data_IF_553811074771
#
_entry.id   IF_553811074771
#
_cell.length_a   1.000
_cell.length_b   1.000
_cell.length_c   1.000
_cell.angle_alpha   90.00
_cell.angle_beta   90.00
_cell.angle_gamma   90.00
#
_symmetry.space_group_name_H-M   'P 1'
#
loop_
_entity.id
_entity.type
_entity.pdbx_description
1 polymer ?
#
# COMPACT_ATOMS: atom_id res chain seq x y z
N UNK A 1 6.37 -7.38 3.34
CA UNK A 1 7.15 -7.03 1.85
C UNK A 1 7.92 -5.46 2.47
N UNK A 2 9.20 -5.55 1.95
CA UNK A 2 9.82 -3.82 1.99
C UNK A 2 9.83 -3.73 0.56
N UNK A 3 9.79 -2.01 0.04
CA UNK A 3 10.23 -1.83 -0.90
C UNK A 3 11.98 -2.06 -1.34
N UNK A 4 12.67 -2.33 -2.42
CA UNK A 4 14.02 -2.48 -2.93
C UNK A 4 14.32 -0.94 -2.91
N UNK A 5 15.30 -0.93 -1.86
CA UNK A 5 15.91 0.60 -1.84
C UNK A 5 16.14 1.27 -3.67
N UNK A 6 16.81 0.42 -4.23
CA UNK A 6 16.97 0.95 -5.59
C UNK A 6 15.62 1.93 -6.62
N UNK A 7 14.56 0.96 -5.95
CA UNK A 7 13.40 1.83 -6.75
C UNK A 7 12.86 2.90 -6.52
N UNK A 8 13.21 3.09 -4.29
CA UNK A 8 13.23 4.03 -3.95
C UNK A 8 13.54 5.11 -4.57
N UNK A 9 15.28 5.38 -4.62
CA UNK A 9 16.41 6.18 -5.02
C UNK A 9 15.55 7.14 -6.38
N UNK A 10 15.27 6.03 -6.82
CA UNK A 10 14.17 6.83 -8.05
C UNK A 10 13.59 8.11 -7.92
N UNK A 11 12.77 8.32 -6.57
CA UNK A 11 11.29 9.11 -6.52
C UNK A 11 10.45 8.97 -7.10
N UNK A 12 9.17 9.36 -6.59
CA UNK A 12 7.74 8.71 -6.66
C UNK A 12 7.37 9.40 -8.23
N UNK A 13 8.10 10.64 -8.79
CA UNK A 13 7.92 11.11 -9.83
C UNK A 13 9.02 10.76 -10.91
N UNK A 14 9.59 9.75 -11.25
CA UNK A 14 10.68 9.32 -12.27
C UNK A 14 9.57 9.10 -13.06
N UNK A 15 10.06 8.84 -14.26
CA UNK A 15 9.19 8.63 -15.49
C UNK A 15 9.28 7.58 -15.80
N UNK A 16 9.74 7.05 -15.18
CA UNK A 16 9.58 5.12 -15.42
C UNK A 16 8.37 4.79 -14.90
N UNK A 17 7.59 5.37 -13.79
CA UNK A 17 6.14 5.53 -13.52
C UNK A 17 5.26 5.34 -14.54
N UNK A 18 5.37 6.51 -15.38
CA UNK A 18 4.67 6.38 -16.69
C UNK A 18 4.73 4.92 -17.47
N UNK A 19 5.43 4.41 -17.59
CA UNK A 19 5.91 4.11 -18.48
C UNK A 19 4.88 2.29 -17.97
N UNK A 20 5.46 2.44 -16.71
CA UNK A 20 4.48 1.12 -16.23
C UNK A 20 2.61 1.31 -15.60
N UNK A 21 2.63 2.70 -15.86
CA UNK A 21 1.18 2.78 -15.58
C UNK A 21 0.85 2.43 -17.20
N UNK A 22 0.99 2.96 -18.07
CA UNK A 22 0.92 2.43 -19.31
C UNK A 22 0.93 1.31 -19.83
N UNK A 23 1.72 0.35 -19.19
CA UNK A 23 1.32 -0.69 -19.79
C UNK A 23 0.87 -1.39 -19.07
N UNK A 24 -0.04 -0.98 -17.63
CA UNK A 24 -1.25 -1.67 -16.94
C UNK A 24 -2.29 -1.48 -17.48
N UNK A 25 -2.24 -0.31 -18.39
CA UNK A 25 -3.10 0.50 -19.29
C UNK A 25 -3.55 -0.22 -20.55
N UNK A 26 -2.62 -1.20 -20.75
CA UNK A 26 -2.60 -2.29 -21.83
C UNK A 26 -3.12 -3.92 -21.33
N UNK A 27 -3.12 -3.77 -19.96
CA UNK A 27 -3.23 -5.39 -19.91
C UNK A 27 -4.71 -5.84 -20.10
N UNK A 28 -5.70 -5.18 -20.78
CA UNK A 28 -6.86 -6.10 -21.54
C UNK A 28 -6.11 -6.90 -22.77
N UNK A 29 -4.81 -6.91 -22.96
CA UNK A 29 -3.98 -7.59 -24.25
C UNK A 29 -3.09 -7.70 -23.79
N UNK A 30 -2.10 -9.22 -23.56
CA UNK A 30 -1.11 -9.90 -23.45
C UNK A 30 -0.47 -9.13 -24.55
N UNK A 31 -0.82 -9.67 -25.71
CA UNK A 31 -0.34 -9.65 -26.86
C UNK A 31 0.46 -8.25 -27.36
N UNK A 32 -0.59 -6.66 -26.65
CA UNK A 32 -0.71 -5.27 -26.40
C UNK A 32 1.09 -5.15 -25.69
N UNK A 33 1.00 -5.48 -24.66
CA UNK A 33 1.56 -6.10 -23.64
C UNK A 33 3.33 -5.99 -23.77
N UNK A 34 3.25 -6.99 -24.51
CA UNK A 34 4.25 -8.37 -25.15
C UNK A 34 5.03 -6.83 -26.24
N UNK A 35 4.13 -6.61 -26.54
CA UNK A 35 4.33 -5.64 -28.50
C UNK A 35 4.81 -4.60 -27.73
N UNK A 36 4.59 -3.67 -26.97
CA UNK A 36 5.00 -3.07 -26.09
C UNK A 36 6.52 -2.69 -25.86
N UNK A 37 6.40 -3.86 -24.37
CA UNK A 37 7.37 -4.09 -24.46
C UNK A 37 8.85 -4.36 -25.38
N UNK A 38 8.72 -4.86 -26.61
CA UNK A 38 9.54 -5.40 -27.51
C UNK A 38 9.65 -4.26 -28.40
N UNK A 39 8.63 -3.73 -29.03
CA UNK A 39 8.94 -2.12 -29.31
C UNK A 39 9.55 -0.62 -28.61
N UNK A 40 9.93 -1.19 -27.44
CA UNK A 40 10.32 0.33 -26.82
C UNK A 40 11.52 -0.40 -26.12
N UNK A 41 12.28 -1.52 -26.20
CA UNK A 41 13.35 -2.26 -25.95
C UNK A 41 14.01 -1.89 -27.17
N UNK A 42 13.34 -2.43 -28.77
CA UNK A 42 14.07 -2.17 -30.10
C UNK A 42 14.50 -0.58 -30.77
N UNK A 43 13.23 0.27 -30.21
CA UNK A 43 13.43 1.89 -30.38
C UNK A 43 14.01 2.69 -29.51
N UNK A 44 13.07 2.69 -28.23
CA UNK A 44 13.44 3.25 -27.36
C UNK A 44 12.73 4.60 -27.37
N UNK A 45 11.39 4.42 -28.46
CA UNK A 45 10.57 5.49 -28.54
C UNK A 45 9.54 4.94 -28.56
N UNK A 46 8.09 5.74 -28.18
CA UNK A 46 7.02 4.97 -27.96
C UNK A 46 5.67 5.94 -28.77
N UNK A 47 4.93 5.59 -29.55
CA UNK A 47 3.67 6.48 -30.19
C UNK A 47 2.46 5.89 -29.77
N UNK A 48 1.48 6.87 -29.37
CA UNK A 48 0.14 6.57 -28.30
C UNK A 48 -0.60 7.13 -29.60
N UNK A 49 -1.74 6.29 -30.30
CA UNK A 49 -3.00 6.62 -30.95
C UNK A 49 -1.94 7.36 -32.18
N UNK A 50 -2.63 8.96 -32.26
CA UNK A 50 -2.69 9.58 -33.31
C UNK A 50 -1.36 10.40 -33.42
N UNK A 51 -0.68 10.77 -31.74
CA UNK A 51 0.25 11.57 -31.24
C UNK A 51 1.67 11.20 -32.06
N UNK A 52 2.64 12.59 -31.69
CA UNK A 52 4.10 12.07 -32.10
C UNK A 52 4.67 11.35 -31.55
N UNK A 53 5.74 10.79 -32.44
CA UNK A 53 6.68 9.45 -31.98
C UNK A 53 7.46 10.16 -30.44
N UNK A 54 7.73 10.04 -29.39
CA UNK A 54 8.38 10.28 -28.36
C UNK A 54 9.42 9.72 -28.00
N UNK A 55 10.62 10.02 -28.07
CA UNK A 55 11.74 9.12 -27.49
C UNK A 55 11.64 8.86 -25.92
N UNK A 56 12.24 7.49 -25.54
CA UNK A 56 12.92 7.33 -24.36
C UNK A 56 13.83 7.52 -23.80
N UNK A 57 14.13 7.57 -22.55
CA UNK A 57 15.80 7.59 -22.53
C UNK A 57 16.00 6.19 -22.48
N UNK A 58 17.18 5.81 -23.00
CA UNK A 58 17.45 4.27 -22.85
C UNK A 58 17.47 3.71 -21.65
N UNK A 59 18.41 4.06 -20.74
CA UNK A 59 18.34 4.05 -19.25
C UNK A 59 16.68 3.70 -18.80
N UNK A 60 15.53 4.51 -19.29
CA UNK A 60 14.47 4.34 -18.22
C UNK A 60 13.73 3.28 -19.00
N UNK A 61 14.13 2.87 -20.38
CA UNK A 61 13.88 1.58 -20.96
C UNK A 61 14.43 0.07 -19.86
N UNK A 62 15.45 0.36 -19.89
CA UNK A 62 16.71 -0.64 -19.02
C UNK A 62 15.72 -0.83 -17.69
N UNK A 63 15.40 0.63 -17.01
CA UNK A 63 14.90 0.28 -15.69
C UNK A 63 13.37 -0.63 -15.69
N UNK A 64 12.97 0.31 -16.87
CA UNK A 64 10.94 -0.25 -16.89
C UNK A 64 11.40 -1.76 -17.14
N UNK A 65 12.26 -2.48 -18.06
CA UNK A 65 12.04 -3.59 -18.38
C UNK A 65 12.47 -4.61 -17.08
N UNK A 66 13.65 -3.81 -16.28
CA UNK A 66 14.29 -4.63 -15.09
C UNK A 66 13.10 -4.10 -13.95
N UNK A 67 12.81 -3.52 -13.78
CA UNK A 67 11.34 -3.40 -13.36
C UNK A 67 9.99 -4.02 -12.95
N UNK A 68 9.78 -4.56 -14.36
CA UNK A 68 8.81 -5.86 -14.89
C UNK A 68 8.92 -6.67 -14.45
N UNK A 69 10.17 -7.53 -14.23
CA UNK A 69 10.58 -8.61 -13.57
C UNK A 69 10.60 -8.61 -12.41
N UNK A 70 10.99 -7.62 -11.49
CA UNK A 70 11.39 -7.65 -10.18
C UNK A 70 10.13 -7.87 -9.56
N UNK A 71 8.85 -6.76 -9.97
CA UNK A 71 7.68 -6.97 -9.83
C UNK A 71 7.03 -8.00 -9.93
N UNK A 72 6.81 -8.76 -10.81
CA UNK A 72 6.36 -10.40 -10.82
C UNK A 72 6.73 -11.00 -9.47
N UNK A 73 8.25 -11.20 -9.46
CA UNK A 73 8.86 -11.56 -8.14
C UNK A 73 8.19 -11.49 -6.85
N UNK A 74 7.77 -9.99 -6.64
CA UNK A 74 7.76 -9.62 -5.94
C UNK A 74 5.94 -10.06 -5.46
N UNK A 75 4.96 -10.03 -6.69
CA UNK A 75 3.55 -9.98 -6.83
C UNK A 75 3.56 -11.21 -6.54
N UNK A 76 4.42 -12.48 -6.93
CA UNK A 76 4.32 -14.06 -6.48
C UNK A 76 4.35 -14.33 -4.68
N UNK A 77 5.56 -13.24 -4.31
CA UNK A 77 5.84 -13.68 -3.22
C UNK A 77 4.57 -13.06 -1.71
N UNK A 78 3.66 -11.71 -2.93
CA UNK A 78 2.72 -11.17 -1.86
C UNK A 78 1.79 -12.53 -1.80
N UNK A 79 1.56 -12.77 -3.17
CA UNK A 79 0.36 -13.92 -3.61
C UNK A 79 0.67 -14.87 -2.39
N UNK A 80 2.11 -15.65 -2.11
CA UNK A 80 2.05 -16.69 -0.97
C UNK A 80 1.90 -16.16 0.25
N UNK A 81 1.56 -14.85 0.39
CA UNK A 81 1.30 -14.56 2.15
C UNK A 81 0.27 -14.42 2.55
N UNK A 82 -0.90 -14.52 1.19
CA UNK A 82 -1.97 -13.92 1.93
C UNK A 82 -2.76 -15.27 2.29
N UNK A 83 -3.68 -14.96 3.41
CA UNK A 83 -4.36 -15.84 3.86
C UNK A 83 -6.01 -15.81 3.61
N UNK A 84 -6.22 -17.18 3.97
CA UNK A 84 -7.85 -17.30 4.10
C UNK A 84 -8.19 -16.57 5.47
N UNK A 85 -9.56 -16.70 5.41
CA UNK A 85 -10.88 -15.99 6.21
C UNK A 85 -10.23 -16.73 8.24
N UNK A 86 -9.87 -18.01 7.61
CA UNK A 86 -10.19 -18.98 9.07
C UNK A 86 -8.66 -18.76 9.31
N UNK A 87 -6.99 -18.94 8.40
CA UNK A 87 -5.70 -18.22 9.03
C UNK A 87 -6.15 -17.29 9.66
N UNK A 88 -6.68 -16.06 9.01
CA UNK A 88 -6.42 -14.94 10.08
C UNK A 88 -7.40 -15.07 11.47
N UNK A 89 -8.58 -15.88 11.16
CA UNK A 89 -9.28 -16.01 12.65
C UNK A 89 -8.30 -16.90 13.85
N UNK A 90 -7.52 -17.94 13.28
CA UNK A 90 -6.78 -18.58 14.22
C UNK A 90 -5.42 -17.88 14.76
N UNK A 91 -4.76 -16.70 13.72
CA UNK A 91 -3.85 -15.93 14.70
C UNK A 91 -4.83 -15.31 15.78
N UNK A 92 -6.31 -14.72 15.44
CA UNK A 92 -6.64 -13.67 16.46
C UNK A 92 -7.00 -14.82 17.64
N UNK A 93 -7.62 -15.97 17.08
CA UNK A 93 -7.59 -17.01 18.69
C UNK A 93 -6.63 -17.02 19.21
N UNK A 94 -5.44 -17.69 18.75
CA UNK A 94 -4.25 -17.93 19.38
C UNK A 94 -3.95 -16.75 20.27
N UNK A 95 -4.20 -15.36 20.04
CA UNK A 95 -3.62 -14.57 20.57
C UNK A 95 -4.53 -14.01 21.57
N UNK A 96 -5.89 -14.74 21.89
CA UNK A 96 -7.04 -14.10 22.48
C UNK A 96 -7.50 -13.00 22.15
N UNK A 97 -7.56 -12.28 21.31
CA UNK A 97 -7.87 -10.91 20.36
C UNK A 97 -9.70 -10.90 19.88
N UNK A 98 -10.44 -9.91 20.68
CA UNK A 98 -11.88 -9.84 20.17
C UNK A 98 -11.36 -9.70 18.81
N UNK A 99 -12.30 -10.15 17.78
CA UNK A 99 -12.66 -9.60 16.34
C UNK A 99 -14.19 -9.72 16.11
N UNK A 100 -14.43 -8.43 15.81
CA UNK A 100 -15.72 -8.02 15.01
C UNK A 100 -16.12 -8.61 13.88
N UNK A 101 -17.25 -8.24 13.53
CA UNK A 101 -17.94 -8.66 11.70
C UNK A 101 -18.24 -7.34 11.52
N UNK A 102 -17.88 -7.65 9.85
CA UNK A 102 -18.77 -6.33 9.10
C UNK A 102 -20.04 -6.75 9.74
N UNK A 103 -20.46 -5.27 9.34
CA UNK A 103 -22.03 -4.74 9.66
C UNK A 103 -22.42 -4.40 7.83
N UNK A 104 -23.51 -5.14 7.29
CA UNK A 104 -23.44 -4.39 5.91
C UNK A 104 -24.83 -4.32 6.19
N UNK A 105 -25.38 -3.19 5.54
CA UNK A 105 -27.03 -2.46 5.67
C UNK A 105 -27.82 -3.64 5.25
N UNK A 106 -27.93 -4.70 4.06
CA UNK A 106 -28.14 -5.62 3.85
C UNK A 106 -27.76 -6.72 4.55
N UNK A 107 -28.34 -7.51 5.51
CA UNK A 107 -28.03 -8.53 5.98
C UNK A 107 -28.00 -10.27 5.20
N UNK A 108 -28.24 -9.65 3.76
CA UNK A 108 -28.16 -11.14 2.74
C UNK A 108 -26.77 -11.47 2.14
N UNK A 109 -25.65 -10.17 2.93
CA UNK A 109 -24.37 -10.61 2.50
C UNK A 109 -23.51 -10.88 3.46
N UNK A 110 -22.48 -12.04 3.43
CA UNK A 110 -21.50 -11.92 3.78
C UNK A 110 -20.95 -11.29 4.75
N UNK A 111 -21.29 -11.22 5.60
CA UNK A 111 -21.03 -10.44 7.14
C UNK A 111 -19.21 -10.94 7.34
N UNK A 112 -18.33 -10.80 6.70
CA UNK A 112 -16.96 -11.03 6.97
C UNK A 112 -16.49 -10.30 7.89
N UNK A 113 -15.52 -11.43 8.95
CA UNK A 113 -14.37 -11.10 9.96
C UNK A 113 -13.41 -9.80 9.77
N UNK A 114 -13.54 -9.03 10.26
CA UNK A 114 -12.31 -7.72 10.79
C UNK A 114 -11.07 -8.36 11.58
N UNK A 115 -10.53 -9.55 10.91
CA UNK A 115 -9.74 -10.21 12.16
C UNK A 115 -8.25 -9.78 11.46
N UNK A 116 -8.08 -9.45 10.36
CA UNK A 116 -6.74 -8.61 9.72
C UNK A 116 -6.46 -7.30 11.17
N UNK A 117 -7.60 -6.47 11.12
CA UNK A 117 -8.02 -5.07 11.77
C UNK A 117 -7.92 -5.34 13.12
N UNK A 118 -8.60 -6.58 13.26
CA UNK A 118 -7.98 -6.50 14.80
C UNK A 118 -6.69 -7.02 15.07
N UNK A 119 -5.87 -7.56 14.08
CA UNK A 119 -4.36 -8.17 14.49
C UNK A 119 -3.64 -6.78 14.43
N UNK A 120 -3.76 -6.07 13.42
CA UNK A 120 -3.26 -4.69 13.01
C UNK A 120 -3.19 -3.81 14.64
N UNK A 121 -4.31 -3.69 14.50
CA UNK A 121 -4.78 -2.54 16.18
C UNK A 121 -4.10 -3.45 17.70
N UNK A 122 -4.30 -4.66 17.70
CA UNK A 122 -3.95 -5.14 19.05
C UNK A 122 -2.60 -5.00 18.80
N UNK A 123 -1.33 -5.11 17.69
CA UNK A 123 -0.22 -5.48 17.50
C UNK A 123 0.37 -4.18 17.82
N UNK A 124 -0.60 -2.93 17.46
CA UNK A 124 0.14 -1.50 17.40
C UNK A 124 -0.46 -0.91 18.55
N UNK A 125 -1.53 -1.65 19.41
CA UNK A 125 -1.79 -1.01 20.61
C UNK A 125 -0.57 -1.59 21.85
N UNK A 126 -0.30 -2.86 21.56
CA UNK A 126 0.72 -3.73 22.28
C UNK A 126 2.70 -2.68 22.05
N UNK A 127 2.97 -2.41 20.90
CA UNK A 127 3.97 -1.61 20.81
C UNK A 127 3.59 -0.27 21.07
N UNK A 128 3.22 -0.11 21.11
CA UNK A 128 2.79 1.90 21.41
C UNK A 128 2.75 2.08 22.92
N UNK A 129 1.99 1.04 23.42
CA UNK A 129 1.61 0.81 25.20
C UNK A 129 3.19 0.60 26.03
N UNK A 130 3.69 -0.40 25.20
CA UNK A 130 5.83 -0.28 26.23
C UNK A 130 6.53 1.06 25.69
N UNK A 131 5.88 1.89 25.01
CA UNK A 131 6.90 3.33 24.96
C UNK A 131 5.87 4.11 25.31
N UNK A 132 4.76 4.48 26.09
CA UNK A 132 3.96 5.83 26.12
C UNK A 132 3.28 6.37 25.29
N UNK A 133 3.24 5.80 24.13
CA UNK A 133 3.00 6.81 23.20
C UNK A 133 1.22 6.43 23.12
N UNK A 134 0.69 7.30 22.20
CA UNK A 134 -1.00 6.62 21.89
C UNK A 134 -1.45 6.22 20.56
N UNK A 135 -2.48 5.59 20.35
CA UNK A 135 -2.58 4.96 19.26
C UNK A 135 -4.15 5.38 19.05
N UNK A 136 -4.63 5.91 17.89
CA UNK A 136 -5.89 5.81 17.46
C UNK A 136 -6.21 4.81 15.87
N UNK A 137 -6.89 3.67 16.67
CA UNK A 137 -6.77 2.87 15.62
C UNK A 137 -7.75 1.98 15.04
N UNK A 138 -9.08 3.20 15.33
CA UNK A 138 -10.44 3.07 14.59
C UNK A 138 -10.62 5.09 14.29
N UNK A 139 -9.90 5.47 13.53
CA UNK A 139 -10.22 6.75 13.23
C UNK A 139 -11.45 7.21 13.01
N UNK A 140 -12.53 7.97 13.34
CA UNK A 140 -13.70 8.88 12.77
C UNK A 140 -13.44 9.81 12.08
N UNK A 141 -11.97 10.70 11.85
CA UNK A 141 -12.13 11.77 11.60
C UNK A 141 -11.04 11.59 10.95
N UNK A 142 -10.60 12.61 10.01
CA UNK A 142 -9.56 12.92 9.04
C UNK A 142 -8.05 12.75 9.90
N UNK A 143 -7.28 12.50 9.63
CA UNK A 143 -5.44 13.02 9.96
C UNK A 143 -5.72 14.37 9.38
N UNK A 144 -4.91 15.54 10.32
CA UNK A 144 -4.65 16.56 10.11
C UNK A 144 -3.24 16.43 10.59
N UNK A 145 -2.62 17.82 9.26
CA UNK A 145 -0.90 17.96 10.00
C UNK A 145 -1.50 19.31 9.45
N UNK A 146 -1.15 20.01 11.37
CA UNK A 146 -0.84 21.37 11.29
C UNK A 146 0.46 21.88 12.13
N UNK A 147 1.28 22.09 11.32
CA UNK A 147 2.82 22.15 11.66
C UNK A 147 3.70 23.39 10.80
N UNK A 148 4.53 23.74 11.15
CA UNK A 148 5.37 24.72 10.02
C UNK A 148 3.98 25.74 9.63
N UNK A 149 3.10 26.47 9.89
CA UNK A 149 2.62 27.25 9.79
C UNK A 149 1.45 26.68 8.30
N UNK A 150 1.16 24.92 8.11
CA UNK A 150 1.11 24.84 6.76
C UNK A 150 -0.08 23.77 7.45
N UNK A 151 -1.38 23.79 6.64
CA UNK A 151 -2.15 22.27 7.09
C UNK A 151 -2.52 21.68 6.25
N UNK A 152 -2.21 19.86 6.20
CA UNK A 152 -2.92 19.29 5.03
C UNK A 152 -3.78 18.51 6.26
N UNK A 153 -5.03 18.17 5.54
CA UNK A 153 -6.02 16.74 5.98
C UNK A 153 -5.71 16.02 4.70
N UNK A 154 -5.82 14.47 5.47
CA UNK A 154 -6.74 13.12 4.37
C UNK A 154 -7.78 13.47 3.55
N UNK A 155 -7.59 13.50 2.07
CA UNK A 155 -9.03 12.93 1.37
C UNK A 155 -10.00 12.16 1.85
N UNK A 156 -9.41 11.12 2.93
CA UNK A 156 -10.50 10.62 3.32
C UNK A 156 -10.04 10.28 5.04
N UNK A 157 -10.83 9.22 6.30
CA UNK A 157 -10.56 8.52 7.06
C UNK A 157 -9.95 7.54 6.95
N UNK A 158 -8.68 7.13 7.91
CA UNK A 158 -7.83 5.98 7.49
C UNK A 158 -8.08 5.23 8.58
N UNK A 159 -7.29 4.05 8.42
CA UNK A 159 -7.93 2.94 9.48
C UNK A 159 -6.75 2.70 10.62
N UNK A 160 -5.78 3.50 11.19
CA UNK A 160 -4.91 4.05 12.20
C UNK A 160 -4.70 4.96 12.01
N UNK A 161 -3.69 5.31 13.16
CA UNK A 161 -2.72 6.78 13.35
C UNK A 161 -2.57 6.77 14.53
N UNK A 162 -0.85 7.23 14.54
CA UNK A 162 0.22 7.34 15.86
C UNK A 162 0.40 8.32 15.68
N UNK A 163 0.88 9.19 16.61
CA UNK A 163 0.06 9.19 17.93
C UNK A 163 -1.32 9.19 18.22
N UNK A 164 -2.13 9.78 17.03
CA UNK A 164 -3.53 9.89 17.21
C UNK A 164 -3.70 10.81 15.58
N UNK A 165 -4.54 11.63 15.72
CA UNK A 165 -5.59 12.34 14.12
C UNK A 165 -4.91 13.37 13.98
N UNK A 166 -3.81 13.85 14.86
CA UNK A 166 -3.17 15.22 14.99
C UNK A 166 -1.68 15.09 14.53
N UNK A 167 -1.13 15.89 13.56
CA UNK A 167 0.30 15.47 13.65
C UNK A 167 0.62 14.15 13.82
N UNK A 168 -0.02 12.96 13.13
CA UNK A 168 0.50 11.76 12.85
C UNK A 168 1.75 11.50 11.93
N UNK A 169 2.60 10.25 12.96
CA UNK A 169 4.13 10.09 12.44
C UNK A 169 3.60 8.87 11.27
N UNK A 170 2.70 8.16 11.73
CA UNK A 170 2.55 6.83 11.18
C UNK A 170 1.12 6.61 10.77
N UNK A 171 0.55 6.38 9.84
CA UNK A 171 -0.57 6.05 9.51
C UNK A 171 -0.65 4.93 9.09
N UNK A 172 -2.07 3.97 8.81
CA UNK A 172 -2.49 2.61 7.70
C UNK A 172 -3.41 2.71 7.44
N UNK A 173 -4.07 1.86 6.75
CA UNK A 173 -4.70 1.31 5.66
C UNK A 173 -5.02 0.18 5.73
N UNK A 174 -6.15 -0.55 5.79
CA UNK A 174 -6.78 -2.13 5.99
C UNK A 174 -7.01 -2.44 4.85
N UNK A 175 -6.87 -3.19 3.76
CA UNK A 175 -7.74 -3.82 2.81
C UNK A 175 -7.87 -5.44 3.02
N UNK A 176 -9.31 -5.71 3.72
CA UNK A 176 -9.15 -7.09 3.73
C UNK A 176 -9.89 -7.49 2.90
N UNK A 177 -10.30 -8.75 2.55
CA UNK A 177 -11.51 -9.31 1.71
C UNK A 177 -11.66 -10.95 1.62
N UNK A 178 -12.37 -11.36 2.21
CA UNK A 178 -13.06 -12.64 2.74
C UNK A 178 -14.06 -12.91 2.24
N UNK A 179 -14.54 -12.58 1.34
CA UNK A 179 -15.94 -13.05 0.32
C UNK A 179 -14.54 -14.57 -0.84
N UNK A 180 -15.87 -14.86 -1.25
CA UNK A 180 -15.55 -16.07 -2.17
C UNK A 180 -15.38 -15.47 -3.93
N UNK A 181 -16.26 -14.42 -4.22
CA UNK A 181 -16.33 -13.59 -5.58
C UNK A 181 -15.04 -13.50 -6.12
N UNK A 182 -14.76 -13.20 -7.03
CA UNK A 182 -13.52 -13.06 -8.01
C UNK A 182 -13.27 -11.09 -7.66
N UNK A 183 -14.03 -10.73 -6.50
CA UNK A 183 -14.03 -9.19 -6.31
C UNK A 183 -14.40 -7.87 -7.16
N UNK A 184 -15.15 -7.32 -6.68
CA UNK A 184 -15.73 -6.00 -7.54
C UNK A 184 -14.68 -4.96 -7.62
N UNK A 185 -14.84 -3.80 -7.97
CA UNK A 185 -14.74 -1.95 -7.98
C UNK A 185 -13.61 -2.29 -6.79
N UNK A 186 -14.29 -2.34 -5.71
CA UNK A 186 -13.81 -1.83 -4.12
C UNK A 186 -12.35 -1.93 -4.02
N UNK A 187 -11.42 -3.66 -4.58
CA UNK A 187 -10.06 -3.59 -4.85
C UNK A 187 -9.40 -2.43 -5.71
N UNK A 188 -10.15 -2.66 -7.08
CA UNK A 188 -9.17 -1.33 -7.62
C UNK A 188 -9.31 0.39 -6.94
N UNK A 189 -11.07 0.30 -6.21
CA UNK A 189 -11.03 1.48 -5.21
C UNK A 189 -9.68 1.46 -4.33
N UNK A 190 -9.87 0.59 -3.65
CA UNK A 190 -8.90 0.34 -2.59
C UNK A 190 -6.80 0.91 -3.06
N UNK A 191 -6.94 0.32 -4.40
CA UNK A 191 -5.46 1.24 -4.62
C UNK A 191 -5.22 2.64 -5.55
N UNK A 192 -6.98 3.27 -5.38
CA UNK A 192 -6.82 4.41 -5.88
C UNK A 192 -7.01 5.33 -4.74
N UNK A 193 -7.31 4.96 -3.77
CA UNK A 193 -7.70 5.45 -2.81
C UNK A 193 -6.31 5.59 -1.56
N UNK A 194 -5.38 4.44 -1.20
CA UNK A 194 -3.75 4.13 -1.09
C UNK A 194 -2.81 5.59 -1.80
N UNK A 195 -2.98 5.50 -3.79
CA UNK A 195 -2.09 6.27 -4.45
C UNK A 195 -2.54 7.71 -4.34
N UNK A 196 -4.07 8.49 -3.99
CA UNK A 196 -4.25 9.44 -3.80
C UNK A 196 -3.61 10.41 -2.42
N UNK A 197 -4.06 9.30 -1.35
CA UNK A 197 -3.55 9.58 -0.21
C UNK A 197 -1.76 9.81 -0.02
N UNK A 198 -0.90 8.50 -0.54
CA UNK A 198 0.22 8.49 -0.57
C UNK A 198 0.61 10.12 -1.66
N UNK A 199 0.31 10.10 -2.56
CA UNK A 199 0.33 11.04 -3.39
C UNK A 199 0.17 12.80 -2.38
N UNK A 200 -0.54 12.65 -1.89
CA UNK A 200 -1.20 13.57 -1.26
C UNK A 200 -0.26 14.22 -0.06
N UNK A 201 0.20 13.14 0.79
CA UNK A 201 1.07 12.63 1.97
C UNK A 201 2.74 13.06 0.97
N UNK A 202 2.77 12.61 0.05
CA UNK A 202 4.47 13.14 -0.77
C UNK A 202 4.81 14.79 -0.87
N UNK A 203 3.60 14.96 -1.52
CA UNK A 203 3.43 16.33 -1.92
C UNK A 203 3.54 17.58 -0.60
N UNK A 204 2.80 16.95 0.52
CA UNK A 204 3.07 17.38 1.82
C UNK A 204 4.38 17.38 2.58
N UNK A 205 5.24 16.41 2.41
CA UNK A 205 6.26 15.92 2.87
C UNK A 205 7.25 17.00 2.25
N UNK A 206 7.09 16.81 0.95
CA UNK A 206 8.04 17.42 -0.40
C UNK A 206 8.05 19.95 -0.13
N UNK A 207 6.91 20.22 0.45
CA UNK A 207 6.46 21.60 1.02
C UNK A 207 7.04 21.74 2.81
N UNK A 208 6.23 20.94 3.56
CA UNK A 208 6.84 20.94 4.90
C UNK A 208 8.11 20.67 5.64
N UNK A 209 8.34 19.61 4.47
CA UNK A 209 9.84 18.83 5.30
C UNK A 209 9.37 17.96 6.56
N UNK A 210 8.63 17.47 6.14
CA UNK A 210 7.54 16.87 7.76
C UNK A 210 7.17 15.23 7.51
N UNK A 211 7.89 14.09 7.76
CA UNK A 211 7.86 12.77 6.85
C UNK A 211 6.50 12.30 7.84
N UNK A 212 5.74 11.14 7.31
CA UNK A 212 4.99 10.48 7.24
C UNK A 212 5.01 9.38 6.40
N UNK A 213 4.79 8.31 7.76
CA UNK A 213 4.75 6.97 7.64
C UNK A 213 3.72 6.04 7.19
N UNK A 214 3.85 6.00 5.63
CA UNK A 214 2.41 5.51 5.27
C UNK A 214 2.34 3.99 4.93
N UNK A 215 1.58 3.31 6.00
CA UNK A 215 1.51 1.53 6.08
C UNK A 215 0.74 0.89 5.28
N UNK A 216 0.25 -0.21 4.45
CA UNK A 216 -0.88 -0.45 3.76
C UNK A 216 -0.42 -2.13 4.43
N UNK A 217 -2.04 -2.36 4.55
CA UNK A 217 -2.09 -3.99 4.76
C UNK A 217 -2.78 -4.46 3.83
N UNK A 218 -3.18 -5.71 3.64
CA UNK A 218 -3.34 -6.56 2.36
C UNK A 218 -3.96 -7.90 2.85
N UNK A 219 -5.16 -8.40 3.13
CA UNK A 219 -5.33 -10.11 3.17
C UNK A 219 -6.77 -10.44 2.50
N UNK A 220 -6.99 -11.34 2.13
CA UNK A 220 -8.40 -11.74 1.27
C UNK A 220 -7.54 -13.14 0.51
N UNK A 221 -6.53 -13.95 0.21
CA UNK A 221 -6.29 -15.18 -0.78
C UNK A 221 -7.36 -14.84 -1.78
N UNK A 222 -8.46 -15.46 -2.06
CA UNK A 222 -9.27 -16.00 -3.31
C UNK A 222 -9.33 -14.45 -3.71
N UNK A 223 -9.30 -13.25 -3.17
CA UNK A 223 -9.87 -12.38 -3.62
C UNK A 223 -9.02 -11.63 -4.25
N UNK A 224 -7.63 -11.84 -3.89
CA UNK A 224 -6.91 -11.10 -4.42
C UNK A 224 -5.98 -11.93 -5.55
N UNK A 225 -6.20 -13.05 -5.09
CA UNK A 225 -5.86 -13.88 -6.22
C UNK A 225 -6.65 -13.76 -7.35
N UNK A 226 -7.89 -13.53 -7.45
CA UNK A 226 -8.60 -13.23 -8.63
C UNK A 226 -8.33 -11.86 -9.46
N UNK A 227 -7.58 -10.96 -8.64
CA UNK A 227 -7.20 -9.55 -8.85
C UNK A 227 -6.07 -9.24 -8.48
N UNK A 228 -5.12 -10.20 -9.60
CA UNK A 228 -3.67 -9.74 -9.12
C UNK A 228 -3.25 -8.42 -9.79
N UNK A 229 -3.87 -8.09 -10.63
CA UNK A 229 -3.46 -6.81 -10.93
C UNK A 229 -3.62 -5.77 -10.51
N UNK A 230 -4.80 -5.80 -9.60
CA UNK A 230 -4.69 -4.95 -8.40
C UNK A 230 -3.74 -5.04 -7.63
N UNK A 231 -3.80 -5.74 -6.72
CA UNK A 231 -2.37 -6.58 -5.85
C UNK A 231 -0.89 -6.18 -6.37
N UNK A 232 -0.83 -6.63 -7.51
CA UNK A 232 0.55 -5.77 -8.19
C UNK A 232 0.51 -4.45 -8.42
N UNK A 233 -0.39 -3.40 -8.50
CA UNK A 233 -0.69 -2.25 -8.20
C UNK A 233 -0.31 -1.71 -6.80
N UNK A 234 -0.20 -2.38 -5.43
CA UNK A 234 0.54 -2.00 -4.18
C UNK A 234 1.92 -2.37 -4.49
N UNK A 235 2.03 -3.05 -4.96
CA UNK A 235 2.96 -3.33 -5.58
C UNK A 235 4.23 -1.86 -6.47
N UNK A 236 3.29 -1.39 -7.01
CA UNK A 236 4.06 -0.14 -7.92
C UNK A 236 3.81 0.61 -6.61
N UNK A 237 3.04 0.91 -6.12
CA UNK A 237 2.54 1.89 -4.48
C UNK A 237 4.00 2.10 -4.02
N UNK A 238 4.05 1.02 -3.47
CA UNK A 238 5.33 0.40 -2.87
C UNK A 238 6.48 0.71 -3.32
N UNK A 239 7.14 0.21 -4.30
CA UNK A 239 8.44 0.79 -5.48
C UNK A 239 8.03 1.81 -5.89
N UNK A 240 7.58 2.61 -6.32
CA UNK A 240 7.47 4.29 -6.45
C UNK A 240 7.59 5.36 -5.13
N UNK A 241 7.29 4.27 -3.83
CA UNK A 241 7.39 5.24 -2.78
C UNK A 241 6.30 6.41 -2.60
N UNK A 242 5.09 5.71 -2.78
CA UNK A 242 3.27 6.40 -2.38
C UNK A 242 3.18 5.73 -0.93
N UNK A 243 3.44 4.89 -0.87
CA UNK A 243 3.38 3.96 0.29
C UNK A 243 4.72 3.15 1.49
N UNK A 244 5.18 3.52 2.46
CA UNK A 244 6.00 3.23 2.96
C UNK A 244 6.62 1.79 2.89
N UNK A 245 5.35 0.96 3.57
CA UNK A 245 5.43 -0.21 3.80
C UNK A 245 3.79 -0.85 3.32
N UNK A 246 3.90 -2.48 2.86
CA UNK A 246 3.01 -3.32 2.69
C UNK A 246 3.04 -4.51 3.13
N UNK A 247 2.70 -4.33 4.11
CA UNK A 247 2.06 -5.92 5.06
C UNK A 247 1.10 -7.11 4.01
N UNK A 248 1.38 -8.44 3.69
CA UNK A 248 0.58 -8.55 3.05
C UNK A 248 0.31 -10.19 4.13
N UNK A 249 -0.68 -10.27 4.44
CA UNK A 249 -1.23 -11.94 4.83
C UNK A 249 -0.51 -12.10 6.62
N UNK A 250 0.29 -13.70 6.43
CA UNK A 250 1.10 -13.35 6.93
C UNK A 250 2.37 -12.80 7.94
N UNK A 251 2.64 -11.54 6.90
CA UNK A 251 3.46 -10.88 7.13
C UNK A 251 3.45 -10.06 8.31
N UNK A 252 1.91 -9.86 8.64
CA UNK A 252 1.51 -9.16 9.80
C UNK A 252 1.51 -9.28 11.04
N UNK A 253 1.75 -10.84 11.25
CA UNK A 253 1.80 -11.63 12.33
C UNK A 253 3.51 -11.60 12.77
N UNK A 254 4.25 -11.79 11.45
CA UNK A 254 5.91 -11.80 12.08
C UNK A 254 6.75 -10.57 11.70
N UNK A 255 6.33 -9.60 10.96
CA UNK A 255 7.00 -8.58 10.65
C UNK A 255 6.40 -6.94 11.47
N UNK A 256 5.30 -6.58 11.25
CA UNK A 256 4.53 -5.66 11.75
C UNK A 256 4.81 -5.36 13.40
N UNK A 257 5.37 -5.73 14.16
CA UNK A 257 5.70 -5.48 15.59
C UNK A 257 6.51 -5.02 15.24
N UNK A 258 7.91 -5.70 15.06
CA UNK A 258 8.92 -5.26 14.91
C UNK A 258 9.39 -3.57 13.35
N UNK A 259 8.63 -3.43 12.74
CA UNK A 259 8.43 -2.54 11.88
C UNK A 259 8.13 -1.39 12.92
N UNK A 260 6.63 -1.32 13.09
CA UNK A 260 6.15 -0.49 13.86
C UNK A 260 7.44 -0.57 15.39
N UNK A 261 7.97 -0.87 15.45
CA UNK A 261 9.03 -1.00 16.81
C UNK A 261 10.57 0.16 16.36
N UNK A 262 10.69 -0.40 15.18
CA UNK A 262 12.08 0.32 14.38
C UNK A 262 11.51 2.04 13.84
N UNK A 263 10.22 2.02 13.45
CA UNK A 263 9.89 3.76 13.32
C UNK A 263 9.83 4.28 14.48
N UNK A 264 9.16 3.65 15.48
CA UNK A 264 9.09 4.57 16.92
C UNK A 264 10.33 4.70 17.55
N UNK A 265 11.33 4.26 17.50
CA UNK A 265 12.55 3.94 17.92
C UNK A 265 13.47 5.43 17.17
N UNK A 266 13.45 4.88 15.92
CA UNK A 266 13.70 5.96 15.27
C UNK A 266 13.07 7.65 15.38
N UNK A 267 12.09 7.92 15.42
CA UNK A 267 11.37 8.93 16.01
C UNK A 267 11.58 9.33 17.19
N UNK A 268 11.76 8.59 18.18
CA UNK A 268 12.49 9.01 19.80
C UNK A 268 13.68 9.80 19.09
N UNK A 269 14.73 9.22 18.44
CA UNK A 269 15.64 9.36 18.51
C UNK A 269 15.75 11.02 17.78
N UNK A 270 15.26 11.14 16.37
CA UNK A 270 14.69 12.19 15.85
C UNK A 270 13.93 13.62 16.55
N UNK A 271 13.82 13.42 17.46
CA UNK A 271 13.01 14.60 18.31
C UNK A 271 13.43 15.15 19.58
N UNK A 272 14.67 15.68 19.32
CA UNK A 272 15.56 16.55 19.70
C UNK A 272 16.39 17.41 18.87
N UNK A 273 16.05 17.81 17.88
CA UNK A 273 16.36 19.17 16.57
C UNK A 273 15.04 19.70 16.13
#
# INVERSE_FOLDING_TARGET
>A
MRAEERWRALGWRHAVWDLVRYFCALARSRAQQSKFVEDLRQQASMTVGREPTVAIPREDVTLFISYLEAREAQLTAALGHLRDEKEALELCKRNRWKVETTTTQSHDHYQSSKALIAAVSNIASRVVSRRGVTVEANPQRRCVWLERSQLHVTARNLDGAIPGLTNPRVIWEIKEYWGKTSGGSKMSDAVYECNLVGRELREYEERSGVQVEHVVFVDGREQWHARKSDLSRFVDLLNQGLIDALFVGKEVETDWEKYLGDILDRAELGGNR
#
